data_IF_495381998533
#
_entry.id   IF_495381998533
#
_cell.length_a   1.000
_cell.length_b   1.000
_cell.length_c   1.000
_cell.angle_alpha   90.00
_cell.angle_beta   90.00
_cell.angle_gamma   90.00
#
_symmetry.space_group_name_H-M   'P 1'
#
loop_
_entity.id
_entity.type
_entity.pdbx_description
1 polymer ?
#
# COMPACT_ATOMS: atom_id res chain seq x y z
N UNK A 1 -3.00 -6.80 -17.06
CA UNK A 1 -2.65 -5.15 -16.89
C UNK A 1 -4.28 -4.60 -17.02
N UNK A 2 -4.87 -4.10 -16.44
CA UNK A 2 -5.82 -3.19 -17.05
C UNK A 2 -4.84 -1.36 -16.22
N UNK A 3 -5.04 -0.58 -16.87
CA UNK A 3 -4.85 1.06 -16.53
C UNK A 3 -5.89 1.15 -15.28
N UNK A 4 -5.87 1.42 -14.62
CA UNK A 4 -6.84 2.06 -13.31
C UNK A 4 -6.74 3.91 -13.41
N UNK A 5 -6.71 4.18 -14.31
CA UNK A 5 -6.93 5.90 -14.19
C UNK A 5 -7.74 6.02 -12.92
N UNK A 6 -7.46 6.42 -11.73
CA UNK A 6 -8.14 6.75 -10.65
C UNK A 6 -8.03 8.62 -10.67
N UNK A 7 -8.47 8.92 -12.17
CA UNK A 7 -8.61 10.48 -12.72
C UNK A 7 -9.77 10.82 -12.97
N UNK A 8 -11.18 10.32 -12.26
CA UNK A 8 -12.01 11.05 -11.92
C UNK A 8 -12.03 11.93 -11.04
N UNK A 9 -11.93 13.13 -12.07
CA UNK A 9 -11.95 14.49 -11.88
C UNK A 9 -13.07 15.00 -10.79
N UNK A 10 -13.09 14.80 -9.03
CA UNK A 10 -13.86 15.07 -8.48
C UNK A 10 -13.40 16.34 -7.72
N UNK A 11 -14.48 17.41 -7.78
CA UNK A 11 -13.74 18.49 -7.55
C UNK A 11 -13.12 18.71 -5.90
N UNK A 12 -13.33 17.33 -5.36
CA UNK A 12 -12.61 17.29 -3.85
C UNK A 12 -11.11 17.12 -4.18
N UNK A 13 -10.71 16.58 -4.82
CA UNK A 13 -8.90 16.42 -5.48
C UNK A 13 -8.32 17.84 -5.33
N UNK A 14 -9.06 19.13 -6.14
CA UNK A 14 -8.77 20.53 -5.64
C UNK A 14 -8.73 20.85 -3.96
N UNK A 15 -9.77 20.50 -3.27
CA UNK A 15 -9.48 20.82 -2.14
C UNK A 15 -8.90 20.03 -1.47
N UNK A 16 -8.20 18.75 -1.81
CA UNK A 16 -7.16 18.41 -1.23
C UNK A 16 -6.03 18.81 -1.16
N UNK A 17 -5.79 18.86 -2.71
CA UNK A 17 -4.36 19.73 -2.85
C UNK A 17 -4.13 21.34 -2.50
N UNK A 18 -5.67 21.79 -2.36
CA UNK A 18 -5.26 23.11 -1.43
C UNK A 18 -4.94 22.85 0.07
N UNK A 19 -5.57 21.52 0.71
CA UNK A 19 -5.13 21.02 2.54
C UNK A 19 -3.62 20.62 2.18
N UNK A 20 -3.38 19.93 0.82
CA UNK A 20 -1.82 19.55 1.47
C UNK A 20 -0.65 20.40 1.11
N UNK A 21 -1.17 21.84 0.25
CA UNK A 21 -0.65 22.94 0.35
C UNK A 21 0.09 23.69 1.69
N UNK A 22 -1.70 24.15 2.52
CA UNK A 22 -1.78 24.43 2.87
C UNK A 22 -1.14 23.83 4.03
N UNK A 23 -0.74 22.79 4.19
CA UNK A 23 0.17 21.52 5.45
C UNK A 23 1.56 21.40 4.78
N UNK A 24 2.08 22.66 3.81
CA UNK A 24 3.39 22.46 3.30
C UNK A 24 3.24 21.13 3.04
N UNK A 25 2.87 19.98 2.14
CA UNK A 25 2.74 19.04 1.74
C UNK A 25 3.37 18.95 0.22
N UNK A 26 3.94 18.44 -0.66
CA UNK A 26 4.04 17.90 -2.08
C UNK A 26 2.68 17.12 -2.73
N UNK A 27 2.02 17.60 -3.38
CA UNK A 27 0.74 17.10 -3.44
C UNK A 27 1.03 15.89 -4.42
N UNK A 28 0.10 14.95 -3.74
CA UNK A 28 0.35 13.36 -4.07
C UNK A 28 1.33 12.81 -3.15
N UNK A 29 1.93 13.48 -2.26
CA UNK A 29 3.02 13.02 -1.42
C UNK A 29 2.28 11.65 -0.53
N UNK A 30 2.57 10.71 -0.22
CA UNK A 30 2.56 9.49 0.78
C UNK A 30 2.16 9.94 1.76
N UNK A 31 1.06 10.31 2.58
CA UNK A 31 0.91 10.90 3.61
C UNK A 31 0.56 9.44 4.72
N UNK A 32 1.57 9.59 5.95
CA UNK A 32 0.80 9.05 7.06
C UNK A 32 0.22 9.54 7.89
N UNK A 33 -0.77 8.87 8.38
CA UNK A 33 -1.49 9.57 9.43
C UNK A 33 -0.58 10.15 10.68
N UNK A 34 0.57 9.71 11.42
CA UNK A 34 1.78 10.24 11.98
C UNK A 34 2.23 11.65 11.58
N UNK A 35 2.22 11.55 10.19
CA UNK A 35 3.03 12.54 9.91
C UNK A 35 1.97 14.28 10.06
N UNK A 36 0.92 13.72 9.45
CA UNK A 36 0.04 14.46 9.52
C UNK A 36 -0.42 14.79 10.61
N UNK A 37 -0.61 14.15 11.60
CA UNK A 37 -1.13 14.58 13.19
C UNK A 37 -0.05 15.48 13.68
N UNK A 38 1.03 15.05 13.78
CA UNK A 38 2.36 15.73 14.12
C UNK A 38 2.16 17.53 13.41
N UNK A 39 2.15 17.50 11.73
CA UNK A 39 1.76 18.76 11.55
C UNK A 39 0.46 19.74 12.09
N UNK A 40 -0.37 19.07 12.07
CA UNK A 40 -1.82 19.54 12.79
C UNK A 40 -1.33 20.07 14.28
N UNK A 41 -0.74 19.37 14.78
CA UNK A 41 -0.30 20.18 16.27
C UNK A 41 0.52 21.38 15.92
N UNK A 42 1.62 21.07 15.24
CA UNK A 42 2.44 22.18 15.17
C UNK A 42 1.63 23.81 14.52
N UNK A 43 0.70 23.24 13.80
CA UNK A 43 -0.12 24.03 13.46
C UNK A 43 -0.84 25.31 14.37
N UNK A 44 -1.35 24.01 15.01
CA UNK A 44 -2.35 24.64 16.06
C UNK A 44 -1.89 25.49 17.15
N UNK A 45 -0.76 24.87 17.27
CA UNK A 45 0.20 25.76 18.51
C UNK A 45 0.49 27.04 17.85
N UNK A 46 0.80 27.00 16.96
CA UNK A 46 0.79 28.48 16.06
C UNK A 46 -0.01 29.56 15.96
N UNK A 47 -1.18 28.87 15.91
CA UNK A 47 -2.62 29.36 15.60
C UNK A 47 -3.18 29.58 17.12
N UNK A 48 -2.58 28.94 18.55
CA UNK A 48 -3.44 29.15 19.49
C UNK A 48 -3.78 31.04 20.00
N UNK A 49 -4.45 31.16 20.08
CA UNK A 49 -5.32 32.51 20.74
C UNK A 49 -4.32 33.11 22.01
N UNK A 50 -3.95 32.30 23.04
CA UNK A 50 -2.81 32.59 23.94
C UNK A 50 -1.80 33.43 23.17
N UNK A 51 -1.00 33.75 22.26
CA UNK A 51 -0.12 34.40 21.82
C UNK A 51 -0.59 35.34 20.85
N UNK A 52 -1.88 35.45 20.54
CA UNK A 52 -2.22 36.51 19.52
C UNK A 52 -3.67 36.81 19.99
N UNK A 53 -3.50 38.41 20.69
CA UNK A 53 -4.35 39.10 21.67
C UNK A 53 -5.96 39.44 20.90
N UNK A 54 -6.51 40.35 21.99
CA UNK A 54 -8.20 39.89 21.63
C UNK A 54 -8.72 40.25 20.48
N UNK A 55 -8.18 41.19 19.69
CA UNK A 55 -8.54 41.03 17.64
C UNK A 55 -7.96 40.42 17.02
N UNK A 56 -7.09 39.49 17.55
CA UNK A 56 -6.62 38.50 16.52
C UNK A 56 -6.92 37.80 16.55
N UNK A 57 -7.66 36.99 17.99
CA UNK A 57 -8.26 35.67 18.63
C UNK A 57 -9.40 35.16 17.51
N UNK A 58 -10.13 36.26 16.75
CA UNK A 58 -11.13 35.75 15.48
C UNK A 58 -10.40 35.34 14.29
N UNK A 59 -9.27 35.63 14.10
CA UNK A 59 -8.69 35.40 12.97
C UNK A 59 -8.06 34.08 13.39
N UNK A 60 -7.52 33.89 14.37
CA UNK A 60 -6.69 32.83 14.87
C UNK A 60 -7.79 31.48 14.95
N UNK A 61 -9.02 31.82 15.47
CA UNK A 61 -10.15 30.33 15.44
C UNK A 61 -10.79 30.51 14.27
N UNK A 62 -10.77 31.06 12.79
CA UNK A 62 -10.41 30.61 11.36
C UNK A 62 -9.20 30.09 11.26
N UNK A 63 -8.55 30.43 11.55
CA UNK A 63 -6.92 29.34 10.83
C UNK A 63 -7.40 27.98 11.81
N UNK A 64 -7.81 27.88 12.82
CA UNK A 64 -7.43 26.87 13.42
C UNK A 64 -8.64 25.97 12.82
N UNK A 65 -10.22 26.54 12.62
CA UNK A 65 -11.13 25.93 12.03
C UNK A 65 -10.62 25.27 9.84
N UNK A 66 -9.77 26.17 9.36
CA UNK A 66 -9.07 25.87 8.59
C UNK A 66 -8.43 25.26 8.29
N UNK A 67 -7.36 24.49 9.35
CA UNK A 67 -5.94 23.71 9.70
C UNK A 67 -7.50 22.20 10.12
N UNK A 68 -7.93 21.96 10.58
CA UNK A 68 -8.88 21.40 11.62
C UNK A 68 -9.94 20.43 10.05
N UNK A 69 -10.42 21.32 9.49
CA UNK A 69 -11.33 20.63 8.34
C UNK A 69 -10.51 20.52 6.95
N UNK A 70 -9.10 20.85 6.53
CA UNK A 70 -7.68 20.39 5.90
C UNK A 70 -7.37 19.09 6.38
N UNK A 71 -7.29 18.95 7.87
CA UNK A 71 -6.70 17.49 8.46
C UNK A 71 -7.81 16.66 8.30
N UNK A 72 -9.09 16.86 8.19
CA UNK A 72 -10.03 15.65 8.52
C UNK A 72 -10.13 15.26 6.91
N UNK A 73 -10.07 16.09 6.19
CA UNK A 73 -10.35 16.15 5.01
C UNK A 73 -8.86 14.93 4.41
N UNK A 74 -7.30 15.12 4.60
CA UNK A 74 -6.34 14.26 4.38
C UNK A 74 -6.45 12.82 5.32
N UNK A 75 -6.84 13.31 6.06
CA UNK A 75 -7.28 11.77 6.88
C UNK A 75 -7.99 10.73 6.40
N UNK A 76 -9.29 11.40 5.99
CA UNK A 76 -10.17 10.49 5.00
C UNK A 76 -9.69 9.93 3.96
N UNK A 77 -8.66 10.90 3.07
CA UNK A 77 -7.71 10.24 1.63
C UNK A 77 -7.31 8.98 2.84
N UNK A 78 -6.04 9.18 3.88
CA UNK A 78 -5.22 8.34 4.07
C UNK A 78 -5.93 7.28 4.58
N UNK A 79 -6.82 6.79 5.15
CA UNK A 79 -7.70 5.41 5.69
C UNK A 79 -8.24 4.80 4.08
N UNK A 80 -9.05 5.68 2.93
CA UNK A 80 -9.51 5.20 2.15
C UNK A 80 -8.11 3.95 1.17
N UNK A 81 -6.82 5.10 1.25
CA UNK A 81 -5.59 4.68 0.25
C UNK A 81 -5.12 3.69 1.35
N UNK A 82 -5.43 3.07 2.59
CA UNK A 82 -4.73 2.43 3.30
C UNK A 82 -6.07 1.11 2.94
N UNK A 83 -6.98 1.38 2.49
CA UNK A 83 -7.66 -0.02 2.54
C UNK A 83 -7.54 -0.54 1.16
N UNK A 84 -7.37 -0.05 0.52
CA UNK A 84 -7.03 0.26 -1.50
C UNK A 84 -5.48 -0.76 -1.29
N UNK A 85 -4.69 -0.44 -0.25
CA UNK A 85 -3.26 -1.04 -0.24
C UNK A 85 -3.58 -2.92 0.23
N UNK A 86 -4.08 -2.35 1.38
CA UNK A 86 -4.45 -3.91 2.26
C UNK A 86 -4.84 -4.95 1.39
N UNK A 87 -6.03 -4.16 0.56
CA UNK A 87 -6.89 -5.29 -0.89
C UNK A 87 -6.01 -5.31 -1.69
N UNK A 88 -5.27 -4.43 -2.12
CA UNK A 88 -3.83 -5.07 -3.45
C UNK A 88 -2.86 -6.38 -2.78
N UNK A 89 -2.19 -6.16 -1.22
CA UNK A 89 -1.56 -6.91 -0.99
C UNK A 89 -2.21 -8.08 -0.81
N UNK A 90 -3.07 -8.47 -0.55
CA UNK A 90 -3.99 -9.68 0.14
C UNK A 90 -4.31 -10.71 -1.34
N UNK A 91 -4.85 -9.99 -2.40
CA UNK A 91 -4.85 -10.54 -3.54
C UNK A 91 -3.48 -10.95 -4.60
N UNK A 92 -2.57 -10.08 -4.07
CA UNK A 92 -1.27 -10.26 -4.23
C UNK A 92 -0.58 -11.65 -3.67
N UNK A 93 -0.73 -11.92 -2.29
CA UNK A 93 -0.36 -13.35 -1.57
C UNK A 93 -1.25 -14.25 -1.97
N UNK A 94 -2.42 -14.17 -2.27
CA UNK A 94 -4.14 -15.28 -2.54
C UNK A 94 -2.91 -15.60 -4.00
N UNK A 95 -2.75 -14.74 -4.49
CA UNK A 95 -2.26 -15.37 -6.16
C UNK A 95 -0.93 -15.97 -6.28
N UNK A 96 -0.38 -15.46 -5.18
CA UNK A 96 1.02 -16.09 -5.31
C UNK A 96 1.09 -17.19 -4.57
N UNK A 97 0.26 -17.53 -3.68
CA UNK A 97 0.06 -19.00 -3.39
C UNK A 97 -0.45 -20.11 -3.59
N UNK A 98 -1.43 -19.25 -4.96
CA UNK A 98 -2.48 -20.12 -5.51
C UNK A 98 -1.52 -20.95 -6.62
N UNK A 99 -0.07 -19.73 -7.40
CA UNK A 99 1.08 -20.22 -8.43
C UNK A 99 1.58 -21.03 -8.01
N UNK A 100 2.37 -21.24 -6.54
CA UNK A 100 3.70 -21.83 -5.78
C UNK A 100 3.31 -23.17 -5.85
N UNK A 101 1.90 -23.51 -5.05
CA UNK A 101 1.86 -25.17 -4.96
C UNK A 101 1.17 -25.31 -5.95
N UNK A 102 0.76 -25.24 -6.90
CA UNK A 102 1.28 -26.86 -8.09
C UNK A 102 2.44 -26.29 -8.97
N UNK A 103 3.55 -25.38 -8.86
CA UNK A 103 4.90 -25.79 -9.23
C UNK A 103 5.38 -26.79 -8.24
N UNK A 104 5.38 -26.61 -7.07
CA UNK A 104 6.62 -27.28 -6.36
C UNK A 104 6.40 -28.71 -6.31
N UNK A 105 4.33 -29.15 -6.58
CA UNK A 105 4.40 -30.57 -6.57
C UNK A 105 4.70 -30.67 -8.03
N UNK A 106 4.29 -30.07 -9.24
CA UNK A 106 4.96 -30.57 -10.53
C UNK A 106 6.47 -31.00 -10.36
N UNK A 107 7.13 -29.94 -9.51
CA UNK A 107 8.94 -30.62 -9.68
C UNK A 107 8.96 -31.95 -8.72
N UNK A 108 8.69 -32.06 -7.93
CA UNK A 108 8.69 -33.18 -6.80
C UNK A 108 8.44 -34.39 -7.51
N UNK A 109 7.25 -34.40 -8.07
CA UNK A 109 6.52 -35.58 -9.09
C UNK A 109 7.66 -35.65 -10.32
N UNK A 110 8.27 -35.00 -10.67
CA UNK A 110 8.91 -34.98 -11.57
C UNK A 110 10.69 -35.49 -11.63
N UNK A 111 10.83 -35.45 -10.30
CA UNK A 111 12.31 -35.69 -9.79
C UNK A 111 12.05 -37.15 -9.28
N UNK A 112 10.86 -37.50 -8.67
CA UNK A 112 10.76 -39.04 -8.17
C UNK A 112 10.52 -40.03 -9.59
N UNK A 113 9.96 -39.41 -10.81
CA UNK A 113 9.52 -39.97 -11.55
C UNK A 113 10.58 -39.98 -12.39
N UNK A 114 11.97 -39.61 -12.48
CA UNK A 114 13.05 -40.01 -12.94
C UNK A 114 13.94 -40.20 -12.65
N UNK A 115 14.52 -40.51 -10.80
CA UNK A 115 14.93 -41.39 -10.20
C UNK A 115 14.39 -42.88 -10.13
N UNK A 116 13.01 -43.06 -10.14
CA UNK A 116 12.27 -43.94 -10.48
C UNK A 116 12.70 -44.75 -11.81
N UNK A 117 13.20 -44.21 -13.27
CA UNK A 117 13.47 -44.30 -14.04
C UNK A 117 14.92 -45.04 -14.16
N UNK A 118 15.94 -44.18 -13.67
CA UNK A 118 17.61 -44.13 -13.37
C UNK A 118 16.87 -46.37 -12.41
N UNK A 119 16.60 -46.37 -11.92
CA UNK A 119 16.35 -47.59 -10.96
C UNK A 119 15.96 -48.87 -11.76
N UNK A 120 15.20 -48.46 -12.62
CA UNK A 120 14.61 -49.60 -13.90
C UNK A 120 15.94 -49.69 -14.98
N UNK A 121 16.12 -48.67 -14.93
CA UNK A 121 16.95 -48.77 -16.14
C UNK A 121 18.39 -49.07 -15.52
N UNK A 122 18.84 -49.54 -14.80
CA UNK A 122 20.13 -49.97 -13.95
C UNK A 122 19.30 -51.54 -13.42
N UNK A 123 18.28 -52.01 -13.57
CA UNK A 123 17.85 -52.91 -12.93
C UNK A 123 18.01 -53.63 -14.54
N UNK A 124 17.40 -53.49 -15.35
CA UNK A 124 17.18 -53.63 -16.45
C UNK A 124 18.83 -53.73 -17.27
N UNK A 125 19.82 -53.12 -17.59
CA UNK A 125 20.78 -53.17 -17.56
C UNK A 125 21.79 -54.18 -16.93
N UNK A 126 21.53 -54.36 -15.97
CA UNK A 126 21.95 -55.77 -14.85
C UNK A 126 21.74 -57.09 -15.64
N UNK A 127 20.23 -57.83 -16.06
CA UNK A 127 19.63 -58.39 -16.51
C UNK A 127 20.06 -59.17 -17.93
N UNK A 128 20.12 -57.65 -18.89
CA UNK A 128 20.15 -58.27 -20.26
C UNK A 128 21.82 -57.49 -21.09
N UNK A 129 22.66 -56.82 -19.75
CA UNK A 129 23.89 -56.03 -20.04
C UNK A 129 25.17 -57.71 -20.68
N UNK A 130 25.01 -58.83 -20.03
CA UNK A 130 25.41 -59.69 -20.20
C UNK A 130 25.31 -60.71 -21.55
N UNK A 131 24.53 -60.29 -22.54
CA UNK A 131 24.73 -60.54 -23.77
C UNK A 131 25.78 -60.57 -24.98
N UNK A 132 27.08 -60.50 -24.26
CA UNK A 132 27.92 -60.05 -25.05
C UNK A 132 29.22 -61.25 -24.92
#
# INVERSE_FOLDING_TARGET
MPPFSPEAADPKLEEVKKAEVLFGLQPGAALTTDGLFAKKKEMLLAAHPDQAGELVASEAAAKIKAVLTSYNLLRTRCEAYTIRVKANVFVSVSFLHRFLLPFGFSCCLFCFYFSAFFVFLSVWFLRYGQFQ
#
